data_IF_594095370240
#
_entry.id   IF_594095370240
#
_cell.length_a   1.000
_cell.length_b   1.000
_cell.length_c   1.000
_cell.angle_alpha   90.00
_cell.angle_beta   90.00
_cell.angle_gamma   90.00
#
_symmetry.space_group_name_H-M   'P 1'
#
loop_
_entity.id
_entity.type
_entity.pdbx_description
1 polymer ?
#
# COMPACT_ATOMS: atom_id res chain seq x y z
N UNK A 1 4.66 11.53 7.19
CA UNK A 1 4.72 10.49 8.73
C UNK A 1 5.40 9.87 8.60
N UNK A 2 6.56 9.58 9.62
CA UNK A 2 7.79 8.54 9.24
C UNK A 2 7.45 7.43 10.38
N UNK A 3 6.53 7.69 11.30
CA UNK A 3 6.30 6.39 12.32
C UNK A 3 5.05 6.79 13.07
N UNK A 4 3.61 5.74 12.89
CA UNK A 4 2.84 5.70 13.29
C UNK A 4 2.90 4.79 14.81
N UNK A 5 2.25 5.40 15.66
CA UNK A 5 1.96 5.32 17.16
C UNK A 5 0.34 5.08 17.14
N UNK A 6 -0.14 3.57 17.67
CA UNK A 6 -1.24 3.32 17.86
C UNK A 6 -1.05 3.05 19.58
N UNK A 7 -1.73 3.69 20.14
CA UNK A 7 -2.05 3.88 22.15
C UNK A 7 -3.05 2.54 22.03
N UNK A 8 -3.32 1.79 23.47
CA UNK A 8 -4.38 1.27 23.62
C UNK A 8 -3.90 0.89 25.14
N UNK A 9 -5.27 0.40 25.91
CA UNK A 9 -5.34 0.57 27.46
C UNK A 9 -3.62 -0.15 27.87
N UNK A 10 -3.40 -1.31 27.22
CA UNK A 10 -2.40 -2.41 27.28
C UNK A 10 -0.62 -1.94 27.20
N UNK A 11 -0.93 -0.75 26.40
CA UNK A 11 0.63 -0.15 25.70
C UNK A 11 0.61 0.59 24.69
N UNK A 12 1.56 0.31 23.33
CA UNK A 12 1.14 0.79 22.36
C UNK A 12 2.35 -0.32 21.46
N UNK A 13 2.16 -0.01 19.91
CA UNK A 13 3.16 -0.36 19.15
C UNK A 13 3.07 0.71 18.04
N UNK A 14 4.35 0.68 17.31
CA UNK A 14 4.83 1.90 16.70
C UNK A 14 4.91 0.82 15.26
N UNK A 15 4.49 1.39 14.32
CA UNK A 15 4.72 1.09 12.79
C UNK A 15 5.57 2.03 12.12
N UNK A 16 6.94 1.64 11.40
CA UNK A 16 7.61 2.74 10.34
C UNK A 16 6.86 2.70 9.36
N UNK A 17 6.40 4.12 9.10
CA UNK A 17 5.50 3.66 7.49
C UNK A 17 5.64 3.09 6.53
N UNK A 18 7.32 3.61 6.03
CA UNK A 18 8.01 3.33 4.93
C UNK A 18 8.45 2.03 4.80
N UNK A 19 9.32 1.11 5.78
CA UNK A 19 9.62 -0.02 6.21
C UNK A 19 8.15 -1.47 6.40
N UNK A 20 7.28 -0.69 6.54
CA UNK A 20 5.80 -1.47 7.24
C UNK A 20 5.25 -1.38 6.18
N UNK A 21 4.61 -0.66 5.17
CA UNK A 21 4.00 -0.39 4.22
C UNK A 21 4.67 -0.55 2.46
N UNK A 22 4.25 -1.22 1.50
CA UNK A 22 2.42 -1.79 1.41
C UNK A 22 3.53 -3.52 2.44
N UNK A 23 2.39 -3.85 3.62
CA UNK A 23 2.03 -4.67 4.10
C UNK A 23 1.52 -5.82 3.30
N UNK A 24 1.51 -7.13 3.43
CA UNK A 24 0.61 -8.15 3.03
C UNK A 24 -0.45 -8.27 3.75
N UNK A 25 -1.67 -8.52 2.92
CA UNK A 25 -2.73 -8.25 2.93
C UNK A 25 -3.64 -9.05 4.41
N UNK A 26 -3.12 -10.33 5.15
CA UNK A 26 -3.76 -10.62 6.05
C UNK A 26 -3.03 -10.19 7.60
N UNK A 27 -2.06 -9.13 7.11
CA UNK A 27 -1.29 -8.53 8.18
C UNK A 27 -2.07 -6.61 7.91
N UNK A 28 -2.13 -6.60 6.52
CA UNK A 28 -3.30 -5.33 6.54
C UNK A 28 -4.47 -5.05 7.53
N UNK A 29 -5.38 -6.25 7.09
CA UNK A 29 -6.63 -6.05 7.94
C UNK A 29 -6.45 -6.11 9.13
N UNK A 30 -5.13 -7.17 10.00
CA UNK A 30 -5.01 -6.91 11.55
C UNK A 30 -4.81 -5.04 11.87
N UNK A 31 -4.12 -4.43 11.44
CA UNK A 31 -3.51 -3.49 11.31
C UNK A 31 -4.55 -2.30 11.30
N UNK A 32 -5.17 -2.51 10.04
CA UNK A 32 -6.07 -1.49 9.26
C UNK A 32 -7.59 -1.50 10.86
N UNK A 33 -7.90 -2.65 11.75
CA UNK A 33 -8.83 -3.08 12.67
C UNK A 33 -8.31 -1.69 13.89
N UNK A 34 -6.86 -2.33 13.79
CA UNK A 34 -6.24 -1.43 15.04
C UNK A 34 -6.03 0.27 14.72
N UNK A 35 -5.80 0.16 14.00
CA UNK A 35 -6.10 2.09 13.54
C UNK A 35 -7.14 2.72 13.76
N UNK A 36 -7.92 1.35 12.66
CA UNK A 36 -9.52 2.51 12.88
C UNK A 36 -10.40 2.48 14.40
N UNK A 37 -9.64 1.98 15.50
CA UNK A 37 -10.23 1.72 16.44
C UNK A 37 -9.27 2.68 17.64
N UNK A 38 -8.17 2.73 17.38
CA UNK A 38 -7.18 3.51 18.50
C UNK A 38 -6.61 4.76 18.07
N UNK A 39 -6.64 4.62 16.19
CA UNK A 39 -6.29 6.37 16.25
C UNK A 39 -7.39 7.41 15.96
N UNK A 40 -6.94 8.65 16.26
CA UNK A 40 -7.81 9.67 15.88
C UNK A 40 -7.97 9.99 14.47
N UNK A 41 -8.91 10.70 13.63
CA UNK A 41 -8.85 10.94 12.52
C UNK A 41 -8.20 11.75 11.68
N UNK A 42 -7.50 12.71 12.70
CA UNK A 42 -6.35 13.65 11.99
C UNK A 42 -4.99 12.19 11.83
N UNK A 43 -4.88 11.66 12.66
CA UNK A 43 -3.62 10.69 12.43
C UNK A 43 -4.14 9.76 11.20
N UNK A 44 -5.04 9.23 11.48
CA UNK A 44 -5.64 8.51 10.13
C UNK A 44 -5.35 9.15 9.01
N UNK A 45 -5.77 10.26 8.84
CA UNK A 45 -5.54 11.37 7.57
C UNK A 45 -4.56 11.54 6.77
N UNK A 46 -3.33 12.26 8.10
CA UNK A 46 -2.03 12.30 7.86
C UNK A 46 -1.08 10.67 7.68
N UNK A 47 -1.81 9.36 7.93
CA UNK A 47 -1.19 8.36 7.44
C UNK A 47 -1.67 7.40 6.16
N UNK A 48 -2.87 8.23 6.09
CA UNK A 48 -3.62 8.08 4.41
C UNK A 48 -2.96 9.07 3.25
N UNK A 49 -2.29 10.44 3.59
CA UNK A 49 -1.74 11.19 2.82
C UNK A 49 0.03 10.48 2.62
N UNK A 50 0.23 9.70 3.62
CA UNK A 50 1.69 9.30 3.16
C UNK A 50 1.30 8.48 2.52
N UNK A 51 0.45 6.97 2.78
CA UNK A 51 0.45 6.23 1.66
C UNK A 51 -0.03 6.34 0.37
N UNK A 52 -0.62 7.25 -0.04
CA UNK A 52 -0.87 7.74 -1.13
C UNK A 52 0.12 8.49 -1.91
N UNK A 53 0.97 9.12 -1.14
CA UNK A 53 2.19 9.66 -1.96
C UNK A 53 2.69 8.30 -2.12
N UNK A 54 3.01 7.39 -1.21
CA UNK A 54 4.09 5.92 -1.42
C UNK A 54 3.59 5.41 -2.57
N UNK A 55 1.92 5.11 -3.20
CA UNK A 55 1.26 4.97 -4.22
C UNK A 55 1.55 5.66 -5.09
N UNK A 56 2.01 6.98 -5.30
CA UNK A 56 2.08 7.60 -6.47
C UNK A 56 3.41 7.45 -6.82
N UNK A 57 4.51 7.67 -6.13
CA UNK A 57 6.03 7.11 -6.51
C UNK A 57 5.61 5.93 -7.14
N UNK A 58 4.88 4.59 -6.32
CA UNK A 58 5.14 3.65 -7.08
C UNK A 58 4.51 3.60 -8.70
N UNK A 59 3.20 4.42 -8.99
CA UNK A 59 2.68 4.86 -9.63
C UNK A 59 3.28 5.21 -11.07
N UNK A 60 4.34 6.45 -10.70
CA UNK A 60 5.54 7.14 -11.42
C UNK A 60 6.29 6.10 -12.11
N UNK A 61 6.76 4.91 -11.80
CA UNK A 61 7.63 4.00 -11.50
C UNK A 61 7.63 3.27 -12.67
N UNK A 62 5.91 2.48 -12.60
CA UNK A 62 5.62 1.49 -13.41
C UNK A 62 4.84 2.30 -14.67
N UNK A 63 4.88 3.79 -14.74
CA UNK A 63 4.65 4.51 -15.89
C UNK A 63 5.66 4.58 -16.85
N UNK A 64 6.89 5.11 -15.95
CA UNK A 64 8.15 5.25 -16.20
C UNK A 64 8.90 3.49 -16.98
N UNK A 65 8.67 3.09 -16.49
CA UNK A 65 9.01 1.31 -16.89
C UNK A 65 8.58 1.17 -17.92
N UNK A 66 6.92 1.34 -18.57
CA UNK A 66 6.23 1.07 -19.15
C UNK A 66 6.78 1.89 -20.31
N UNK A 67 6.51 2.92 -20.48
CA UNK A 67 7.40 4.12 -21.40
C UNK A 67 8.61 3.27 -22.15
N UNK A 68 10.03 2.88 -21.31
CA UNK A 68 10.91 2.90 -21.68
C UNK A 68 10.39 0.94 -22.23
N UNK A 69 9.70 0.49 -22.45
CA UNK A 69 9.21 -0.83 -22.69
C UNK A 69 9.02 -0.30 -24.48
N UNK A 70 7.99 0.41 -23.87
CA UNK A 70 7.27 0.75 -25.35
C UNK A 70 8.08 1.23 -26.90
N UNK A 71 9.62 2.05 -26.27
CA UNK A 71 10.23 2.48 -27.05
C UNK A 71 11.20 1.67 -27.65
N UNK A 72 11.26 0.51 -27.43
CA UNK A 72 11.84 -0.64 -27.52
C UNK A 72 11.16 -1.67 -28.55
N UNK A 73 12.37 -2.22 -29.74
CA UNK A 73 11.60 -2.91 -30.47
C UNK A 73 11.30 -4.44 -29.94
N UNK A 74 10.24 -5.44 -30.63
CA UNK A 74 9.61 -6.43 -29.98
C UNK A 74 10.90 -7.38 -29.87
N UNK A 75 10.73 -8.25 -28.53
CA UNK A 75 12.17 -9.00 -28.64
C UNK A 75 13.11 -8.83 -27.71
N UNK A 76 13.94 -7.46 -27.88
CA UNK A 76 14.96 -6.89 -27.35
C UNK A 76 15.19 -7.57 -25.86
N UNK A 77 15.21 -8.10 -25.50
CA UNK A 77 16.53 -8.23 -23.88
C UNK A 77 16.29 -6.83 -22.92
N UNK A 78 16.66 -5.94 -23.12
CA UNK A 78 16.23 -4.69 -22.74
C UNK A 78 14.81 -4.31 -22.52
N UNK A 79 13.93 -4.50 -23.67
CA UNK A 79 12.17 -4.51 -23.67
C UNK A 79 11.84 -5.38 -22.13
N UNK A 80 12.33 -7.05 -22.29
CA UNK A 80 12.33 -7.81 -21.65
C UNK A 80 12.35 -7.23 -19.90
N UNK A 81 13.67 -6.69 -19.95
CA UNK A 81 14.20 -5.85 -18.46
C UNK A 81 13.04 -5.23 -17.91
N UNK A 82 12.68 -3.83 -19.12
CA UNK A 82 11.95 -2.85 -17.88
C UNK A 82 10.48 -3.62 -18.27
N UNK A 83 9.98 -4.70 -19.00
CA UNK A 83 8.89 -5.54 -18.10
C UNK A 83 8.70 -6.33 -17.22
N UNK A 84 9.55 -6.86 -16.91
CA UNK A 84 10.54 -7.16 -15.39
C UNK A 84 10.50 -6.51 -14.10
N UNK A 85 10.82 -4.88 -14.41
CA UNK A 85 10.77 -4.15 -13.50
C UNK A 85 9.58 -3.51 -13.24
N UNK A 86 8.22 -3.40 -14.36
CA UNK A 86 7.54 -2.83 -14.33
C UNK A 86 6.53 -4.02 -13.26
N UNK A 87 6.30 -5.36 -13.25
CA UNK A 87 5.92 -6.47 -13.11
C UNK A 87 6.66 -6.32 -11.41
N UNK A 88 7.60 -6.38 -11.16
CA UNK A 88 8.38 -6.24 -9.97
C UNK A 88 7.56 -5.51 -8.42
N UNK A 89 7.70 -4.05 -9.87
CA UNK A 89 6.60 -2.65 -9.12
C UNK A 89 5.15 -2.30 -8.99
N UNK A 90 4.68 -3.16 -10.01
CA UNK A 90 3.04 -2.78 -9.74
C UNK A 90 2.76 -3.95 -8.91
N UNK A 91 3.26 -4.90 -8.27
CA UNK A 91 3.01 -5.96 -6.97
C UNK A 91 2.76 -4.91 -5.93
N UNK A 92 3.61 -4.03 -5.56
CA UNK A 92 3.85 -3.34 -4.07
C UNK A 92 2.79 -2.30 -4.50
N UNK A 93 2.58 -2.03 -5.50
CA UNK A 93 1.79 -0.61 -5.76
C UNK A 93 0.10 -0.94 -5.89
N UNK A 94 -0.12 -2.26 -6.46
CA UNK A 94 -1.52 -2.79 -6.21
C UNK A 94 -1.64 -3.09 -4.66
N UNK A 95 -0.62 -4.00 -4.15
CA UNK A 95 -0.78 -3.99 -2.45
C UNK A 95 -1.32 -2.77 -1.89
N UNK A 96 -0.73 -1.19 -2.50
CA UNK A 96 -0.86 -0.18 -1.74
C UNK A 96 -2.02 0.10 -1.65
N UNK A 97 -2.30 0.26 -3.03
CA UNK A 97 -4.17 0.50 -3.27
C UNK A 97 -4.97 -0.09 -1.93
N UNK A 98 -4.90 -1.46 -1.83
CA UNK A 98 -5.39 -2.56 -1.14
C UNK A 98 -4.90 -2.35 0.69
N UNK A 99 -4.17 -1.58 1.05
CA UNK A 99 -4.04 -1.48 2.11
C UNK A 99 -4.48 0.00 2.44
N UNK A 100 -4.23 0.99 1.00
CA UNK A 100 -5.14 2.03 1.88
C UNK A 100 -6.74 2.17 2.07
N UNK A 101 -7.70 1.43 1.13
CA UNK A 101 -8.95 1.14 0.93
C UNK A 101 -9.05 0.58 2.63
N UNK A 102 -8.22 -0.27 3.13
CA UNK A 102 -8.75 -1.14 4.42
C UNK A 102 -8.62 0.12 5.34
N UNK A 103 -7.81 0.60 5.17
CA UNK A 103 -7.43 1.61 6.52
C UNK A 103 -8.26 3.25 6.36
N UNK A 104 -8.68 3.25 5.01
CA UNK A 104 -9.99 4.17 4.48
C UNK A 104 -11.37 3.71 5.47
N UNK A 105 -11.25 2.82 5.91
CA UNK A 105 -12.62 2.02 6.29
C UNK A 105 -13.64 1.45 5.07
N UNK A 106 -13.02 1.80 3.91
CA UNK A 106 -13.87 1.31 2.55
C UNK A 106 -14.27 -0.34 2.61
N UNK A 107 -15.68 -0.28 3.13
CA UNK A 107 -16.62 -1.77 2.95
C UNK A 107 -15.93 -2.86 2.97
N UNK A 108 -14.99 -2.75 4.32
CA UNK A 108 -14.52 -4.25 4.58
C UNK A 108 -15.99 -5.57 4.07
N UNK A 109 -15.91 -6.39 2.94
CA UNK A 109 -16.93 -7.07 3.06
C UNK A 109 -17.80 -7.35 3.97
N UNK A 110 -19.00 -7.37 4.35
CA UNK A 110 -19.74 -7.58 4.98
C UNK A 110 -19.56 -8.95 5.18
N UNK A 111 -19.37 -9.31 5.97
CA UNK A 111 -19.02 -10.64 6.37
C UNK A 111 -20.73 -11.52 6.09
N UNK A 112 -20.48 -12.28 4.95
CA UNK A 112 -21.39 -13.75 4.66
C UNK A 112 -21.63 -14.47 5.92
N UNK A 113 -21.75 -14.01 7.20
CA UNK A 113 -22.54 -14.79 8.37
C UNK A 113 -23.69 -14.42 7.09
N UNK A 114 -23.94 -16.06 6.79
CA UNK A 114 -25.61 -16.41 6.23
C UNK A 114 -25.04 -17.93 6.45
N UNK A 115 -25.89 -18.94 6.87
CA UNK A 115 -26.06 -20.58 6.64
C UNK A 115 -24.48 -21.20 7.62
#
# INVERSE_FOLDING_TARGET
MEVLRIEYATGYMELIVEAFFPCKLPVARKIALLINRYCSDEVKTELLSELREMADGYQALCDMYKEKAEELPAGSPMKRYWKAQFNRTEIPRKRMERNIDLVSGGKTDARKKDA
#
